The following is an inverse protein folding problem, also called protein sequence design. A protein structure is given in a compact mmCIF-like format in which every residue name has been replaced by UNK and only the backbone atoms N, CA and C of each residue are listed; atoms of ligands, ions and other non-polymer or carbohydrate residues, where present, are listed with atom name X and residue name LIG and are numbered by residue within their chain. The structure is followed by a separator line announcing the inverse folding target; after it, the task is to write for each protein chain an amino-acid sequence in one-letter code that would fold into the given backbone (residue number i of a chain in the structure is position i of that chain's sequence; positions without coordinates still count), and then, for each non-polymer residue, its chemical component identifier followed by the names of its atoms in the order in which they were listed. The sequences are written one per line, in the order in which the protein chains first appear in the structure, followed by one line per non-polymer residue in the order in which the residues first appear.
data_IF_208679857712
#
_entry.id   IF_208679857712
#
_cell.length_a   1.000
_cell.length_b   1.000
_cell.length_c   1.000
_cell.angle_alpha   90.00
_cell.angle_beta   90.00
_cell.angle_gamma   90.00
#
_symmetry.space_group_name_H-M   'P 1'
#
loop_
_entity.id
_entity.type
_entity.pdbx_description
1 polymer ?
#
# COMPACT_ATOMS: atom_id res chain seq x y z
N UNK A 1 1.80 24.96 -7.82
CA UNK A 1 2.45 23.80 -6.99
C UNK A 1 2.14 22.57 -7.61
N UNK A 2 3.44 21.79 -7.95
CA UNK A 2 2.87 20.25 -8.67
C UNK A 2 3.33 19.53 -7.78
N UNK A 3 2.42 18.90 -7.17
CA UNK A 3 2.77 18.03 -5.66
C UNK A 3 2.78 16.62 -6.64
N UNK A 4 2.43 15.81 -7.68
CA UNK A 4 2.87 14.67 -8.09
C UNK A 4 4.10 14.86 -8.96
N UNK A 5 4.79 14.07 -9.22
CA UNK A 5 6.13 14.08 -10.11
C UNK A 5 5.69 12.32 -10.95
N UNK A 6 5.17 13.35 -12.24
CA UNK A 6 4.84 12.00 -12.98
C UNK A 6 5.67 11.08 -13.88
N UNK A 7 6.89 10.83 -13.32
CA UNK A 7 7.71 10.03 -13.28
C UNK A 7 7.93 9.06 -12.79
N UNK A 8 7.42 9.48 -11.54
CA UNK A 8 7.70 8.42 -10.12
C UNK A 8 6.25 7.63 -10.36
N UNK A 9 5.06 8.55 -10.61
CA UNK A 9 3.72 7.76 -11.06
C UNK A 9 3.81 6.95 -12.30
N UNK A 10 4.02 7.45 -12.98
CA UNK A 10 4.41 5.90 -14.23
C UNK A 10 5.04 4.91 -13.89
N UNK A 11 6.37 4.78 -12.87
CA UNK A 11 6.85 3.90 -12.24
C UNK A 11 6.14 3.12 -11.22
N UNK A 12 5.40 3.86 -10.67
CA UNK A 12 4.17 2.78 -9.48
C UNK A 12 3.74 2.65 -10.39
N UNK A 13 2.50 2.67 -11.30
CA UNK A 13 1.70 2.26 -12.22
C UNK A 13 2.29 1.20 -13.18
N UNK A 14 3.87 1.49 -13.51
CA UNK A 14 3.96 -0.10 -14.17
C UNK A 14 4.13 -1.51 -12.98
N UNK A 15 5.04 -0.90 -12.09
CA UNK A 15 4.57 -1.83 -10.59
C UNK A 15 3.50 -2.88 -10.24
N UNK A 16 2.62 -1.71 -10.37
CA UNK A 16 1.11 -2.01 -9.68
C UNK A 16 0.61 -3.32 -10.78
N UNK A 17 1.02 -2.73 -12.34
CA UNK A 17 0.56 -3.60 -13.20
C UNK A 17 1.14 -4.87 -13.51
N UNK A 18 1.93 -5.59 -12.89
CA UNK A 18 2.69 -6.49 -12.82
C UNK A 18 2.13 -7.35 -11.55
N UNK A 19 1.74 -6.49 -10.57
CA UNK A 19 1.46 -7.39 -9.37
C UNK A 19 0.54 -8.11 -9.14
N UNK A 20 0.87 -9.40 -8.54
CA UNK A 20 0.29 -10.48 -8.57
C UNK A 20 -0.99 -10.21 -7.57
N UNK A 21 -0.13 -9.48 -6.40
CA UNK A 21 -1.02 -8.70 -5.13
C UNK A 21 -0.76 -7.71 -4.82
N UNK A 22 -1.93 -6.71 -4.40
CA UNK A 22 -1.40 -5.02 -3.94
C UNK A 22 -2.25 -4.88 -2.69
N UNK A 23 -1.56 -4.65 -1.66
CA UNK A 23 -1.87 -4.51 -0.26
C UNK A 23 -1.83 -3.24 0.22
N UNK A 24 -2.91 -2.63 0.67
CA UNK A 24 -2.82 -1.15 1.12
C UNK A 24 -2.62 -1.11 2.67
N UNK A 25 -1.73 0.31 2.72
CA UNK A 25 -1.39 -0.24 4.59
C UNK A 25 -1.55 1.62 4.97
N UNK A 26 -2.31 1.67 5.69
CA UNK A 26 -2.02 3.40 6.55
C UNK A 26 -2.85 2.96 7.95
N UNK A 27 -2.78 4.24 8.89
CA UNK A 27 -3.41 4.12 10.27
C UNK A 27 -4.25 5.33 10.27
N UNK A 28 -5.14 5.49 11.20
CA UNK A 28 -6.04 6.51 11.37
C UNK A 28 -6.44 7.17 10.28
N UNK A 29 -6.53 8.60 9.75
CA UNK A 29 -6.95 9.30 8.63
C UNK A 29 -6.34 8.80 7.50
N UNK A 30 -4.78 8.14 7.39
CA UNK A 30 -4.39 7.23 6.37
C UNK A 30 -4.89 6.45 5.74
N UNK A 31 -5.67 5.42 6.95
CA UNK A 31 -6.59 4.04 7.31
C UNK A 31 -7.49 4.44 5.93
N UNK A 32 -8.30 5.54 6.13
CA UNK A 32 -10.10 5.72 5.47
C UNK A 32 -8.83 5.74 4.09
N UNK A 33 -7.98 6.45 3.84
CA UNK A 33 -7.46 6.58 2.13
C UNK A 33 -7.39 4.86 1.68
N UNK A 34 -6.74 4.22 2.46
CA UNK A 34 -6.05 2.65 2.36
C UNK A 34 -7.50 2.08 2.13
N UNK A 35 -8.47 2.07 2.48
CA UNK A 35 -9.61 1.57 2.58
C UNK A 35 -10.39 1.86 1.65
N UNK A 36 -10.44 3.28 0.68
CA UNK A 36 -11.05 3.87 -0.52
C UNK A 36 -10.11 3.34 -1.37
N UNK A 37 -8.83 3.18 -1.37
CA UNK A 37 -7.86 2.80 -2.54
C UNK A 37 -8.54 1.31 -2.69
N UNK A 38 -8.57 0.51 -1.62
CA UNK A 38 -8.57 -1.11 -2.11
C UNK A 38 -10.29 -0.92 -2.78
N UNK A 39 -11.38 -0.30 -2.24
CA UNK A 39 -12.59 -0.06 -2.91
C UNK A 39 -12.32 -0.15 -4.36
N UNK A 40 -11.48 1.53 -4.72
CA UNK A 40 -11.56 1.19 -6.28
C UNK A 40 -10.45 0.20 -7.12
N UNK A 41 -9.87 -0.33 -6.13
CA UNK A 41 -8.62 -1.73 -7.02
C UNK A 41 -9.29 -3.25 -6.96
N UNK A 42 -10.56 -3.07 -5.77
CA UNK A 42 -11.05 -4.24 -6.60
C UNK A 42 -12.25 -4.19 -7.36
N UNK A 43 -12.60 -2.95 -8.38
CA UNK A 43 -12.59 -2.96 -9.55
C UNK A 43 -11.52 -3.30 -10.77
N UNK A 44 -10.53 -3.59 -10.51
CA UNK A 44 -9.49 -3.44 -11.24
C UNK A 44 -9.24 -5.18 -11.50
N UNK A 45 -9.95 -5.86 -11.24
CA UNK A 45 -9.42 -7.29 -11.02
C UNK A 45 -8.22 -8.06 -10.47
N UNK A 46 -7.25 -7.22 -10.26
CA UNK A 46 -5.83 -7.16 -9.29
C UNK A 46 -6.82 -7.82 -7.94
N UNK A 47 -5.66 -9.00 -6.76
CA UNK A 47 -6.09 -9.11 -5.71
C UNK A 47 -5.86 -8.43 -5.21
N UNK A 48 -6.59 -7.75 -3.94
CA UNK A 48 -5.74 -6.71 -3.35
C UNK A 48 -6.64 -6.30 -1.78
N UNK A 49 -5.99 -6.27 -0.62
CA UNK A 49 -6.75 -5.85 0.43
C UNK A 49 -6.41 -4.66 1.41
N UNK A 50 -6.93 -4.23 2.20
CA UNK A 50 -6.18 -2.93 3.05
C UNK A 50 -6.10 -3.30 4.35
N UNK A 51 -5.08 -2.75 5.46
CA UNK A 51 -5.01 -3.50 6.44
C UNK A 51 -4.58 -2.19 7.84
N UNK A 52 -5.57 -1.54 8.34
CA UNK A 52 -5.39 -0.13 8.57
C UNK A 52 -5.07 -0.64 10.42
N UNK A 53 -4.91 -1.96 10.77
CA UNK A 53 -4.11 -2.05 12.29
C UNK A 53 -3.01 -2.32 11.85
N UNK A 54 -1.91 -2.21 12.53
CA UNK A 54 -0.44 -2.10 12.54
C UNK A 54 0.10 -3.88 12.57
N UNK A 55 -0.79 -4.47 13.47
CA UNK A 55 -0.17 -6.12 13.67
C UNK A 55 -0.20 -6.57 12.43
N UNK A 56 -1.38 -6.20 11.70
CA UNK A 56 -2.24 -6.90 10.62
C UNK A 56 -1.84 -6.15 9.14
N UNK A 57 -0.53 -5.33 9.46
CA UNK A 57 0.49 -4.73 8.61
C UNK A 57 1.64 -5.78 8.72
N UNK A 58 1.92 -5.83 10.00
CA UNK A 58 2.91 -6.51 9.56
C UNK A 58 3.19 -7.87 9.53
N UNK A 59 2.01 -8.76 10.16
CA UNK A 59 1.65 -10.21 9.59
C UNK A 59 1.11 -10.54 8.00
N UNK A 60 0.29 -9.29 7.40
CA UNK A 60 0.37 -9.36 5.98
C UNK A 60 1.77 -9.30 4.88
N UNK A 61 2.70 -8.49 5.82
CA UNK A 61 4.08 -8.08 5.03
C UNK A 61 4.95 -9.41 5.12
N UNK A 62 4.84 -10.13 5.96
CA UNK A 62 5.25 -11.66 6.27
C UNK A 62 5.04 -12.51 5.75
N UNK A 63 3.70 -12.37 4.40
CA UNK A 63 3.44 -13.64 3.81
C UNK A 63 3.30 -12.86 2.36
N UNK A 64 3.89 -11.45 2.20
CA UNK A 64 4.32 -11.57 0.68
C UNK A 64 5.29 -11.98 -0.18
N UNK A 65 5.03 -12.21 -1.52
CA UNK A 65 5.51 -12.67 -2.43
C UNK A 65 6.41 -11.90 -3.38
N UNK A 66 8.25 -11.89 -3.76
CA UNK A 66 8.07 -11.05 -4.54
C UNK A 66 7.45 -10.42 -5.64
N UNK A 67 6.07 -10.76 -5.66
CA UNK A 67 4.78 -10.61 -6.89
C UNK A 67 4.05 -9.18 -6.66
N UNK A 68 4.34 -9.40 -5.12
CA UNK A 68 2.96 -8.41 -4.26
C UNK A 68 3.85 -7.11 -3.89
N UNK A 69 2.84 -6.26 -4.22
CA UNK A 69 3.48 -4.56 -3.78
C UNK A 69 2.46 -3.83 -3.02
N UNK A 70 3.25 -3.68 -2.24
CA UNK A 70 2.22 -2.50 -0.98
C UNK A 70 2.68 -1.24 -0.99
N UNK A 71 0.98 -0.36 -1.00
CA UNK A 71 1.10 0.71 -1.13
C UNK A 71 0.82 1.54 0.37
N UNK A 72 1.62 2.09 1.19
CA UNK A 72 1.87 2.77 2.07
C UNK A 72 1.37 4.46 2.21
N UNK A 73 0.35 4.06 3.25
CA UNK A 73 -0.02 5.80 2.75
C UNK A 73 0.20 6.15 4.46
N UNK A 74 1.01 7.29 4.55
CA UNK A 74 1.52 8.09 5.57
C UNK A 74 1.56 9.58 5.19
N UNK A 75 1.07 10.30 5.86
CA UNK A 75 0.99 12.02 6.10
C UNK A 75 2.73 12.30 6.21
N UNK A 76 2.99 11.95 7.54
CA UNK A 76 4.24 12.61 8.11
C UNK A 76 5.93 11.72 7.76
N UNK A 77 5.28 10.56 7.45
CA UNK A 77 6.55 9.37 6.66
C UNK A 77 7.31 9.25 8.28
N UNK A 78 6.19 9.33 8.89
CA UNK A 78 7.41 8.53 10.59
C UNK A 78 6.27 7.66 11.51
N UNK A 79 5.36 6.48 10.81
CA UNK A 79 4.47 6.09 11.86
C UNK A 79 5.23 4.89 11.84
N UNK A 80 5.45 4.51 13.49
CA UNK A 80 6.20 3.15 14.23
C UNK A 80 5.75 2.13 13.17
N UNK A 81 4.79 1.80 13.12
CA UNK A 81 4.27 0.40 13.01
C UNK A 81 3.80 0.23 11.56
N UNK A 82 3.64 1.32 10.53
CA UNK A 82 4.10 1.38 9.08
C UNK A 82 5.30 1.43 8.59
N UNK A 83 6.20 2.03 9.58
CA UNK A 83 7.66 1.53 8.89
C UNK A 83 8.04 0.21 9.39
N UNK A 84 7.78 -0.34 10.69
CA UNK A 84 8.17 -2.02 10.75
C UNK A 84 7.91 -3.08 10.23
N UNK A 85 6.26 -2.41 9.31
CA UNK A 85 5.96 -3.50 8.51
C UNK A 85 6.35 -3.47 6.90
N UNK A 86 7.18 -2.11 6.53
CA UNK A 86 7.67 -1.99 5.56
C UNK A 86 9.14 -2.97 5.53
N UNK A 87 9.70 -3.26 6.89
CA UNK A 87 10.99 -3.39 6.91
C UNK A 87 10.99 -4.75 6.63
N UNK A 88 9.69 -6.09 6.97
CA UNK A 88 9.03 -7.48 7.03
C UNK A 88 8.60 -7.48 5.54
N UNK A 89 8.49 -6.46 4.97
CA UNK A 89 7.66 -6.50 3.75
C UNK A 89 9.00 -6.36 2.24
#
# INVERSE_FOLDING_TARGET
MHLLNDTALEQAVKVLQEASRIEFYGNGGSGIIAMDAYHKFMRTGISCIAHTDSHFQIMGAGLLTKEAVVIAISHSGSNKGLLEALEVA
#
